data_IF_166833394680
#
_entry.id   IF_166833394680
#
_cell.length_a   1.000
_cell.length_b   1.000
_cell.length_c   1.000
_cell.angle_alpha   90.00
_cell.angle_beta   90.00
_cell.angle_gamma   90.00
#
_symmetry.space_group_name_H-M   'P 1'
#
loop_
_entity.id
_entity.type
_entity.pdbx_description
1 polymer ?
#
# COMPACT_ATOMS: atom_id res chain seq x y z
N UNK A 1 -20.67 14.89 17.39
CA UNK A 1 -19.65 14.42 16.52
C UNK A 1 -20.18 13.28 15.95
N UNK A 2 -21.12 13.05 15.02
CA UNK A 2 -21.18 11.42 14.40
C UNK A 2 -19.87 10.42 14.12
N UNK A 3 -19.24 10.09 14.84
CA UNK A 3 -18.26 9.09 14.34
C UNK A 3 -18.96 8.02 13.07
N UNK A 4 -18.75 8.68 11.97
CA UNK A 4 -19.23 7.66 10.50
C UNK A 4 -18.05 6.73 10.63
N UNK A 5 -18.18 5.54 11.03
CA UNK A 5 -17.56 4.55 11.37
C UNK A 5 -17.23 3.09 9.93
N UNK A 6 -17.91 4.02 8.79
CA UNK A 6 -18.29 3.21 7.74
C UNK A 6 -16.64 3.59 7.00
N UNK A 7 -15.66 2.57 7.28
CA UNK A 7 -14.48 2.51 6.92
C UNK A 7 -14.74 1.35 5.56
N UNK A 8 -15.52 1.07 4.89
CA UNK A 8 -16.10 0.08 4.36
C UNK A 8 -14.39 -0.34 3.01
N UNK A 9 -14.11 0.46 2.46
CA UNK A 9 -12.85 0.43 1.82
C UNK A 9 -11.51 -0.26 2.72
N UNK A 10 -11.39 0.68 3.74
CA UNK A 10 -10.39 -0.01 4.41
C UNK A 10 -10.04 -1.94 5.05
N UNK A 11 -11.17 -2.76 5.16
CA UNK A 11 -11.10 -3.82 5.29
C UNK A 11 -10.88 -4.39 3.97
N UNK A 12 -11.14 -3.90 3.05
CA UNK A 12 -10.82 -4.22 1.23
C UNK A 12 -9.39 -4.11 1.15
N UNK A 13 -9.18 -3.10 1.28
CA UNK A 13 -7.77 -2.63 0.94
C UNK A 13 -6.38 -3.60 1.54
N UNK A 14 -6.98 -3.74 3.13
CA UNK A 14 -6.34 -4.18 3.82
C UNK A 14 -5.61 -5.82 3.51
N UNK A 15 -7.29 -6.69 2.94
CA UNK A 15 -7.14 -8.09 2.75
C UNK A 15 -6.69 -7.90 1.47
N UNK A 16 -6.66 -7.34 0.46
CA UNK A 16 -6.26 -7.25 -1.06
C UNK A 16 -4.37 -7.11 -0.54
N UNK A 17 -3.82 -6.14 0.18
CA UNK A 17 -2.56 -5.93 0.53
C UNK A 17 -2.37 -7.20 1.15
N UNK A 18 -3.00 -8.43 2.01
CA UNK A 18 -2.78 -9.23 2.79
C UNK A 18 -2.35 -10.55 1.66
N UNK A 19 -2.65 -10.21 0.68
CA UNK A 19 -2.64 -11.45 -0.62
C UNK A 19 -1.19 -11.16 -1.45
N UNK A 20 -0.83 -10.09 -1.24
CA UNK A 20 0.51 -9.66 -2.05
C UNK A 20 1.65 -9.95 -0.95
N UNK A 21 2.85 -10.82 -1.70
CA UNK A 21 3.60 -11.69 -0.76
C UNK A 21 5.01 -10.19 -0.94
N UNK A 22 5.13 -9.86 0.41
CA UNK A 22 5.94 -8.73 0.76
C UNK A 22 7.16 -9.36 0.44
N UNK A 23 7.59 -10.34 0.40
CA UNK A 23 8.80 -11.38 0.37
C UNK A 23 9.51 -10.45 -1.62
N UNK A 24 8.62 -10.90 -2.06
CA UNK A 24 8.56 -10.15 -3.34
C UNK A 24 9.51 -9.00 -3.73
N UNK A 25 8.51 -8.05 -3.22
CA UNK A 25 8.71 -6.26 -3.11
C UNK A 25 10.09 -6.04 -2.47
N UNK A 26 10.61 -6.68 -1.36
CA UNK A 26 11.51 -6.47 -0.04
C UNK A 26 12.69 -6.88 -0.90
N UNK A 27 12.71 -8.18 -2.19
CA UNK A 27 13.73 -8.81 -2.56
C UNK A 27 13.62 -7.58 -4.24
N UNK A 28 12.98 -7.15 -4.91
CA UNK A 28 13.07 -5.94 -5.85
C UNK A 28 13.76 -4.39 -4.97
N UNK A 29 13.27 -4.28 -3.76
CA UNK A 29 14.09 -3.06 -3.41
C UNK A 29 15.56 -3.35 -3.08
N UNK A 30 16.03 -4.32 -2.69
CA UNK A 30 17.22 -5.01 -2.82
C UNK A 30 17.89 -4.74 -3.47
N UNK A 31 17.26 -5.25 -5.36
CA UNK A 31 18.09 -5.29 -6.23
C UNK A 31 18.13 -4.26 -6.97
N UNK A 32 17.12 -3.63 -6.50
CA UNK A 32 17.17 -2.17 -7.43
C UNK A 32 17.69 -0.88 -6.50
N UNK A 33 17.91 -1.38 -5.23
CA UNK A 33 18.34 -0.22 -4.25
C UNK A 33 17.64 0.65 -4.46
N UNK A 34 15.73 0.69 -4.71
CA UNK A 34 14.71 1.95 -4.64
C UNK A 34 14.61 2.23 -3.42
N UNK A 35 15.37 1.58 -2.57
CA UNK A 35 15.20 2.22 -1.06
C UNK A 35 16.51 2.97 -0.64
N UNK A 36 17.28 3.07 -1.08
CA UNK A 36 18.78 4.22 -1.17
C UNK A 36 18.29 5.36 -0.28
N UNK A 37 18.30 5.85 -1.27
CA UNK A 37 18.16 7.84 -0.70
C UNK A 37 16.34 8.29 -0.20
N UNK A 38 15.46 7.48 -0.48
CA UNK A 38 13.93 7.94 0.53
C UNK A 38 14.60 7.89 2.11
N UNK A 39 13.65 9.09 2.92
CA UNK A 39 13.99 8.58 4.06
C UNK A 39 12.65 7.77 5.07
N UNK A 40 11.52 8.16 4.16
CA UNK A 40 9.75 8.28 4.59
C UNK A 40 8.64 7.46 3.72
N UNK A 41 8.95 7.74 2.63
CA UNK A 41 8.33 7.21 1.05
C UNK A 41 8.96 6.28 1.00
N UNK A 42 8.37 4.86 1.12
CA UNK A 42 9.25 3.24 0.79
C UNK A 42 8.37 3.02 -0.28
N UNK A 43 9.22 1.77 -0.80
CA UNK A 43 8.62 1.50 -2.15
C UNK A 43 7.57 0.50 -2.08
N UNK A 44 7.48 0.21 -0.72
CA UNK A 44 6.02 -0.72 -0.26
C UNK A 44 5.29 0.63 0.09
N UNK A 45 5.26 1.22 0.44
CA UNK A 45 3.78 2.63 0.66
C UNK A 45 4.08 3.77 -0.41
N UNK A 46 4.68 3.61 -1.12
CA UNK A 46 4.44 4.35 -2.77
C UNK A 46 3.62 2.87 -3.60
N UNK A 47 3.82 1.77 -3.25
CA UNK A 47 2.76 0.34 -3.89
C UNK A 47 1.16 1.00 -3.40
N UNK A 48 1.15 1.02 -1.99
CA UNK A 48 0.17 1.20 -1.13
C UNK A 48 -0.60 2.19 -1.76
N UNK A 49 -0.08 3.50 -1.77
CA UNK A 49 -0.64 4.26 -2.28
C UNK A 49 -1.15 4.13 -3.61
N UNK A 50 -0.59 3.79 -4.35
CA UNK A 50 -0.57 3.18 -5.85
C UNK A 50 -2.55 2.67 -5.65
N UNK A 51 -2.29 1.36 -5.07
CA UNK A 51 -3.30 0.90 -5.15
C UNK A 51 -4.65 1.30 -4.46
N UNK A 52 -4.57 1.94 -3.18
CA UNK A 52 -5.47 3.11 -2.66
C UNK A 52 -6.35 4.15 -3.42
N UNK A 53 -4.93 4.63 -4.22
CA UNK A 53 -5.95 5.61 -5.27
C UNK A 53 -6.65 4.64 -6.65
N UNK A 54 -6.35 3.77 -7.42
CA UNK A 54 -6.97 2.59 -7.79
C UNK A 54 -8.70 2.51 -6.95
N UNK A 55 -7.93 2.33 -6.00
CA UNK A 55 -9.55 1.67 -5.19
C UNK A 55 -10.33 2.36 -5.06
N UNK A 56 -9.82 3.58 -4.70
CA UNK A 56 -10.96 4.86 -3.97
C UNK A 56 -11.60 5.15 -5.64
N UNK A 57 -10.58 5.15 -6.76
CA UNK A 57 -11.28 6.12 -8.00
C UNK A 57 -12.25 5.03 -8.51
N UNK A 58 -12.08 3.90 -8.47
CA UNK A 58 -13.83 2.44 -8.93
C UNK A 58 -14.47 2.69 -7.81
N UNK A 59 -14.74 2.96 -6.67
CA UNK A 59 -15.63 3.23 -5.59
C UNK A 59 -16.35 4.88 -6.15
#
# INVERSE_FOLDING_TARGET
>A
MAKNTNLAGQPVICRLLSFLPREIVDRCVGEYESDRYYKTMTTWKQLVFMLYGVVTQAD
#
